data_IF_266558576570
#
_entry.id   IF_266558576570
#
_cell.length_a   1.000
_cell.length_b   1.000
_cell.length_c   1.000
_cell.angle_alpha   90.00
_cell.angle_beta   90.00
_cell.angle_gamma   90.00
#
_symmetry.space_group_name_H-M   'P 1'
#
loop_
_entity.id
_entity.type
_entity.pdbx_description
1 polymer ?
#
# COMPACT_ATOMS: atom_id res chain seq x y z
N UNK A 1 -14.55 -71.36 -1.43
CA UNK A 1 -14.98 -70.65 -0.66
C UNK A 1 -14.27 -71.89 0.73
N UNK A 2 -12.76 -71.27 1.36
CA UNK A 2 -12.65 -71.54 2.75
C UNK A 2 -11.43 -70.91 3.00
N UNK A 3 -11.54 -70.47 3.90
CA UNK A 3 -10.00 -69.27 4.12
C UNK A 3 -9.38 -69.66 5.99
N UNK A 4 -7.90 -69.66 5.90
CA UNK A 4 -7.25 -70.03 6.95
C UNK A 4 -6.00 -70.81 7.16
N UNK A 5 -4.98 -70.62 7.31
CA UNK A 5 -4.42 -70.30 8.46
C UNK A 5 -3.01 -69.76 7.63
N UNK A 6 -2.36 -69.03 7.84
CA UNK A 6 -1.63 -68.24 9.23
C UNK A 6 -0.53 -68.69 9.98
N UNK A 7 0.87 -68.19 9.68
CA UNK A 7 1.79 -68.33 9.97
C UNK A 7 2.93 -67.13 10.67
N UNK A 8 2.84 -66.33 11.75
CA UNK A 8 4.00 -65.51 11.64
C UNK A 8 5.43 -65.70 12.23
N UNK A 9 6.24 -65.42 11.46
CA UNK A 9 7.79 -65.38 11.83
C UNK A 9 8.36 -63.91 12.05
N UNK A 10 8.85 -63.28 12.35
CA UNK A 10 9.19 -62.26 12.65
C UNK A 10 11.27 -61.92 12.77
N UNK A 11 12.00 -61.42 11.95
CA UNK A 11 13.00 -60.80 12.40
C UNK A 11 13.24 -60.13 11.04
N UNK A 12 13.72 -58.91 11.70
CA UNK A 12 14.84 -58.00 11.23
C UNK A 12 15.53 -58.23 10.30
N UNK A 13 15.69 -56.83 9.74
CA UNK A 13 16.58 -55.89 9.51
C UNK A 13 16.87 -55.48 7.83
N UNK A 14 17.74 -54.47 7.35
CA UNK A 14 18.12 -54.11 6.07
C UNK A 14 17.22 -53.05 5.11
N UNK A 15 16.92 -52.43 5.03
CA UNK A 15 18.33 -50.64 4.54
C UNK A 15 17.27 -49.74 4.39
N UNK A 16 18.62 -48.48 4.67
CA UNK A 16 18.84 -47.32 3.54
C UNK A 16 17.55 -46.04 3.95
N UNK A 17 18.34 -44.79 4.49
CA UNK A 17 18.92 -44.19 4.60
C UNK A 17 19.43 -42.79 4.96
N UNK A 18 20.33 -42.36 5.69
CA UNK A 18 20.39 -41.31 6.57
C UNK A 18 20.45 -40.03 6.06
N UNK A 19 19.96 -39.91 5.01
CA UNK A 19 19.88 -38.65 4.14
C UNK A 19 18.53 -38.07 3.81
N UNK A 20 17.69 -37.44 4.37
CA UNK A 20 16.16 -36.94 4.59
C UNK A 20 16.42 -35.82 5.56
N UNK A 21 17.81 -35.03 5.15
CA UNK A 21 17.04 -33.66 5.80
C UNK A 21 16.95 -33.18 3.91
N UNK A 22 15.17 -32.89 4.18
CA UNK A 22 15.01 -31.75 3.05
C UNK A 22 15.55 -30.49 3.16
N UNK A 23 16.43 -30.55 2.12
CA UNK A 23 16.86 -28.80 2.27
C UNK A 23 15.61 -27.83 1.86
N UNK A 24 15.53 -26.92 3.04
CA UNK A 24 13.99 -26.29 3.33
C UNK A 24 15.02 -25.25 2.22
N UNK A 25 13.87 -25.37 0.71
CA UNK A 25 13.79 -24.69 -0.01
C UNK A 25 14.11 -23.37 -0.44
N UNK A 26 15.21 -22.95 -0.42
CA UNK A 26 15.54 -21.26 -0.09
C UNK A 26 15.17 -20.69 -0.85
N UNK A 27 13.44 -19.89 -1.31
CA UNK A 27 12.90 -19.35 -2.36
C UNK A 27 13.98 -18.17 -2.53
N UNK A 28 14.33 -18.20 -3.72
CA UNK A 28 15.09 -17.14 -3.90
C UNK A 28 14.28 -15.78 -4.19
N UNK A 29 14.37 -14.76 -3.66
CA UNK A 29 13.65 -13.43 -3.63
C UNK A 29 14.67 -12.51 -4.59
N UNK A 30 13.89 -12.55 -5.92
CA UNK A 30 14.73 -11.92 -7.11
C UNK A 30 14.08 -10.51 -7.13
N UNK A 31 14.96 -9.55 -6.66
CA UNK A 31 14.96 -8.25 -6.49
C UNK A 31 14.94 -7.39 -7.91
N UNK A 32 14.86 -8.20 -9.09
CA UNK A 32 15.25 -8.19 -10.11
C UNK A 32 13.79 -7.80 -11.43
N UNK A 33 13.23 -8.53 -10.63
CA UNK A 33 11.80 -9.39 -11.39
C UNK A 33 10.95 -7.84 -10.83
N UNK A 34 10.69 -6.97 -12.12
CA UNK A 34 9.55 -6.05 -11.70
C UNK A 34 8.18 -6.16 -11.77
N UNK A 35 8.09 -7.23 -10.59
CA UNK A 35 6.83 -7.33 -10.22
C UNK A 35 6.87 -8.14 -8.90
N UNK A 36 5.03 -8.51 -8.15
CA UNK A 36 5.13 -8.75 -6.99
C UNK A 36 5.67 -10.09 -6.88
N UNK A 37 6.71 -10.08 -5.63
CA UNK A 37 6.86 -11.35 -4.75
C UNK A 37 6.11 -11.31 -3.74
N UNK A 38 5.42 -12.26 -3.37
CA UNK A 38 4.34 -12.87 -2.46
C UNK A 38 4.45 -13.67 -2.06
N UNK A 39 4.52 -14.40 -0.50
CA UNK A 39 4.76 -15.58 0.25
C UNK A 39 3.41 -15.51 1.18
N UNK A 40 2.80 -16.61 0.60
CA UNK A 40 1.14 -16.99 1.27
C UNK A 40 1.49 -18.26 2.76
N UNK A 41 0.88 -17.20 3.47
CA UNK A 41 0.98 -17.85 5.04
C UNK A 41 -0.24 -17.95 5.48
N UNK A 42 -1.08 -19.17 6.70
CA UNK A 42 -2.09 -19.48 6.85
C UNK A 42 -1.87 -19.11 8.50
N UNK A 43 -2.81 -18.27 9.06
CA UNK A 43 -2.69 -17.66 10.41
C UNK A 43 -3.30 -18.87 11.18
N UNK A 44 -3.27 -18.63 12.46
CA UNK A 44 -3.41 -19.62 13.89
C UNK A 44 -4.92 -19.49 14.19
N UNK A 45 -5.86 -18.23 13.23
CA UNK A 45 -7.21 -18.57 13.15
C UNK A 45 -8.11 -19.30 12.15
N UNK A 46 -6.92 -19.76 10.93
CA UNK A 46 -6.89 -20.50 9.59
C UNK A 46 -7.30 -19.50 8.48
N UNK A 47 -6.64 -18.51 9.09
CA UNK A 47 -7.08 -17.17 7.70
C UNK A 47 -5.80 -17.14 6.97
N UNK A 48 -5.88 -17.51 5.89
CA UNK A 48 -5.11 -17.05 4.82
C UNK A 48 -4.56 -15.80 4.36
N UNK A 49 -3.31 -15.22 4.51
CA UNK A 49 -2.95 -14.23 4.13
C UNK A 49 -1.61 -14.73 3.56
N UNK A 50 -1.69 -12.95 2.78
CA UNK A 50 -0.24 -12.85 1.78
C UNK A 50 0.36 -11.74 2.17
N UNK A 51 1.43 -11.75 2.30
CA UNK A 51 2.68 -10.89 2.70
C UNK A 51 3.40 -10.73 1.20
N UNK A 52 3.79 -9.53 0.95
CA UNK A 52 4.27 -9.31 -0.56
C UNK A 52 5.00 -7.94 -0.53
N UNK A 53 6.00 -8.07 -1.41
CA UNK A 53 6.94 -6.87 -1.52
C UNK A 53 6.58 -6.78 -2.99
N UNK A 54 6.66 -5.34 -3.55
CA UNK A 54 6.44 -5.02 -5.49
C UNK A 54 7.32 -3.84 -5.69
N UNK A 55 8.25 -3.77 -6.57
CA UNK A 55 9.11 -2.98 -6.95
C UNK A 55 7.32 -1.96 -7.98
N UNK A 56 7.40 -0.52 -7.15
CA UNK A 56 6.63 0.26 -7.98
C UNK A 56 7.43 1.53 -8.52
N UNK A 57 7.36 0.98 -10.16
CA UNK A 57 7.38 1.91 -10.81
C UNK A 57 6.47 3.46 -10.65
N UNK A 58 7.38 4.15 -10.50
CA UNK A 58 6.16 5.42 -9.97
C UNK A 58 5.45 6.43 -11.33
N UNK A 59 5.99 6.05 -12.61
CA UNK A 59 5.72 6.61 -14.00
C UNK A 59 4.09 5.13 -14.41
N UNK A 60 3.23 5.05 -13.42
CA UNK A 60 2.13 4.16 -13.96
C UNK A 60 1.10 5.90 -14.39
N UNK A 61 0.32 5.87 -15.39
CA UNK A 61 -0.40 6.71 -15.79
C UNK A 61 -1.51 6.57 -15.35
N UNK A 62 -2.85 7.35 -14.82
CA UNK A 62 -4.73 6.93 -15.13
C UNK A 62 -5.16 7.86 -14.54
N UNK A 63 -5.03 7.91 -13.22
CA UNK A 63 -5.83 8.14 -11.85
C UNK A 63 -4.65 9.57 -11.17
N UNK A 64 -4.20 10.14 -11.79
CA UNK A 64 -3.59 10.89 -11.16
C UNK A 64 -3.70 12.49 -12.11
N UNK A 65 -3.82 13.49 -11.32
CA UNK A 65 -4.20 14.70 -12.15
C UNK A 65 -2.44 15.11 -11.91
N UNK A 66 -1.96 15.54 -12.71
CA UNK A 66 -0.36 15.80 -13.54
C UNK A 66 -0.19 17.25 -13.78
N UNK A 67 0.30 18.66 -13.64
CA UNK A 67 0.41 20.03 -13.94
C UNK A 67 1.68 20.36 -13.85
N UNK A 68 1.77 20.81 -15.13
CA UNK A 68 3.52 22.16 -15.10
C UNK A 68 3.18 22.92 -13.97
N UNK A 69 4.16 22.99 -13.49
CA UNK A 69 4.80 24.44 -12.15
C UNK A 69 5.57 25.55 -13.18
N UNK A 70 5.27 26.40 -12.89
CA UNK A 70 6.49 27.97 -13.44
C UNK A 70 7.69 27.94 -11.78
N UNK A 71 8.66 28.10 -12.76
CA UNK A 71 9.29 28.85 -11.90
C UNK A 71 9.25 29.95 -10.52
N UNK A 72 9.25 30.32 -8.91
CA UNK A 72 8.79 30.79 -7.97
C UNK A 72 7.96 30.56 -7.40
N UNK A 73 6.88 31.19 -6.66
CA UNK A 73 6.13 30.59 -5.52
C UNK A 73 4.67 30.97 -6.08
N UNK A 74 4.10 29.80 -5.85
CA UNK A 74 2.57 29.42 -6.31
C UNK A 74 1.74 29.11 -5.08
N UNK A 75 0.43 29.13 -5.28
CA UNK A 75 -0.35 28.87 -4.52
C UNK A 75 -1.71 27.80 -4.74
N UNK A 76 -1.94 26.94 -4.15
CA UNK A 76 -2.47 25.97 -5.36
C UNK A 76 -3.61 25.10 -4.18
N UNK A 77 -4.87 25.27 -4.49
CA UNK A 77 -6.05 24.26 -4.15
C UNK A 77 -6.19 23.05 -4.44
N UNK A 78 -5.42 21.88 -3.46
CA UNK A 78 -5.91 20.54 -3.91
C UNK A 78 -7.20 20.35 -3.07
N UNK A 79 -7.70 19.52 -4.39
CA UNK A 79 -9.36 18.78 -3.89
C UNK A 79 -9.73 17.66 -4.39
N UNK A 80 -10.67 16.95 -3.84
CA UNK A 80 -11.44 15.74 -4.45
C UNK A 80 -12.83 16.35 -3.71
N UNK A 81 -14.10 16.27 -5.13
CA UNK A 81 -15.54 16.46 -5.01
C UNK A 81 -16.23 15.09 -5.36
N UNK A 82 -17.03 14.61 -4.77
CA UNK A 82 -17.36 13.33 -5.23
C UNK A 82 -18.88 13.46 -4.33
N UNK A 83 -19.75 12.13 -4.65
CA UNK A 83 -21.12 12.21 -3.81
C UNK A 83 -20.85 11.69 -2.25
N UNK A 84 -19.96 11.38 -1.46
CA UNK A 84 -19.90 10.84 -0.46
C UNK A 84 -18.35 11.79 0.24
N UNK A 85 -17.23 11.38 -0.66
CA UNK A 85 -16.17 12.19 -0.42
C UNK A 85 -15.81 13.62 -0.67
N UNK A 86 -16.01 14.81 -0.05
CA UNK A 86 -15.05 16.02 -0.52
C UNK A 86 -14.34 16.42 0.66
N UNK A 87 -13.46 17.11 -0.30
CA UNK A 87 -11.84 17.29 0.78
C UNK A 87 -10.94 18.46 0.52
N UNK A 88 -10.21 19.52 0.28
CA UNK A 88 -9.51 20.02 0.19
C UNK A 88 -8.18 20.84 1.48
N UNK A 89 -7.16 21.03 0.53
CA UNK A 89 -6.71 22.23 1.37
C UNK A 89 -5.41 22.76 0.41
N UNK A 90 -5.02 23.81 0.97
CA UNK A 90 -4.20 24.69 0.43
C UNK A 90 -2.57 24.28 0.49
N UNK A 91 -1.84 24.50 -0.94
CA UNK A 91 -0.34 24.00 -0.76
C UNK A 91 0.21 25.39 -1.41
N UNK A 92 0.78 26.19 -0.68
CA UNK A 92 1.85 26.83 -1.20
C UNK A 92 3.17 25.89 -1.67
N UNK A 93 3.40 26.33 -2.94
CA UNK A 93 4.84 25.58 -3.68
C UNK A 93 5.98 26.72 -3.84
N UNK A 94 7.14 26.45 -3.76
CA UNK A 94 7.82 27.15 -4.50
C UNK A 94 9.55 26.29 -5.36
N UNK A 95 9.27 26.87 -6.66
CA UNK A 95 10.14 26.28 -7.28
C UNK A 95 11.00 27.16 -7.89
N UNK A 96 12.47 26.87 -7.53
CA UNK A 96 14.00 27.24 -7.77
C UNK A 96 14.59 26.08 -8.38
N UNK A 97 15.30 27.15 -9.52
CA UNK A 97 16.23 26.34 -10.22
C UNK A 97 15.78 24.66 -10.81
N UNK A 98 14.38 24.81 -11.55
CA UNK A 98 13.58 23.60 -11.62
C UNK A 98 13.57 22.46 -10.32
N UNK A 99 13.70 22.93 -9.20
CA UNK A 99 13.24 22.04 -8.08
C UNK A 99 11.93 22.43 -7.20
N UNK A 100 11.21 21.75 -7.34
CA UNK A 100 9.95 21.89 -6.85
C UNK A 100 9.70 21.77 -5.51
N UNK A 101 9.44 22.71 -4.49
CA UNK A 101 9.12 21.69 -3.03
C UNK A 101 7.77 22.53 -2.57
N UNK A 102 6.86 21.29 -1.90
CA UNK A 102 5.36 22.26 -1.05
C UNK A 102 6.82 23.08 0.44
N UNK A 103 5.92 24.07 0.43
CA UNK A 103 6.74 25.04 1.58
C UNK A 103 5.78 25.03 2.75
N UNK A 104 4.51 24.79 2.45
CA UNK A 104 3.61 24.88 3.42
C UNK A 104 2.32 24.48 2.61
N UNK A 105 1.16 23.34 4.17
CA UNK A 105 0.27 22.73 3.54
C UNK A 105 -0.78 23.27 4.55
N UNK A 106 -1.45 23.67 4.36
CA UNK A 106 -3.14 24.77 5.45
C UNK A 106 -4.30 24.90 4.84
N UNK A 107 -5.02 25.18 5.92
CA UNK A 107 -6.68 25.46 5.37
C UNK A 107 -7.35 23.92 5.10
N UNK A 108 -6.93 23.02 5.88
CA UNK A 108 -7.53 21.76 5.31
C UNK A 108 -9.34 22.02 5.58
N UNK A 109 -10.08 21.64 4.97
CA UNK A 109 -11.43 21.34 4.97
C UNK A 109 -11.75 20.11 4.03
N UNK A 110 -13.53 19.88 4.86
CA UNK A 110 -13.89 17.86 4.44
C UNK A 110 -15.23 18.62 4.58
N UNK A 111 -16.06 17.03 3.73
CA UNK A 111 -17.43 17.66 4.02
C UNK A 111 -17.63 16.19 3.72
N UNK A 112 -17.91 15.18 4.26
CA UNK A 112 -18.29 13.59 3.69
C UNK A 112 -19.71 13.36 4.51
N UNK A 113 -20.64 12.92 3.40
CA UNK A 113 -21.75 13.18 3.34
C UNK A 113 -22.24 11.23 2.90
N UNK A 114 -22.37 10.48 3.60
CA UNK A 114 -22.36 9.07 3.78
C UNK A 114 -23.44 8.67 4.94
N UNK A 115 -24.71 8.48 5.04
CA UNK A 115 -25.33 7.74 6.59
C UNK A 115 -24.15 6.66 7.25
N UNK A 116 -24.36 6.44 8.09
CA UNK A 116 -23.77 5.53 8.90
C UNK A 116 -21.93 5.47 8.52
N UNK A 117 -21.69 6.48 8.19
CA UNK A 117 -19.95 6.96 7.85
C UNK A 117 -19.49 7.44 8.95
N UNK A 118 -18.69 7.32 9.80
CA UNK A 118 -17.71 7.89 10.79
C UNK A 118 -16.17 8.35 10.49
N UNK A 119 -15.87 9.68 10.83
CA UNK A 119 -14.78 10.13 10.75
C UNK A 119 -13.73 10.40 11.95
N UNK A 120 -13.43 9.50 12.26
CA UNK A 120 -12.46 9.06 13.46
C UNK A 120 -11.29 10.02 13.91
N UNK A 121 -11.16 10.31 12.41
CA UNK A 121 -9.90 11.11 12.46
C UNK A 121 -9.41 12.02 11.64
N UNK A 122 -8.97 13.21 11.62
CA UNK A 122 -7.78 13.37 10.04
C UNK A 122 -7.16 14.19 10.42
N UNK A 123 -6.10 14.70 9.51
CA UNK A 123 -4.40 15.16 9.78
C UNK A 123 -4.10 15.83 8.42
N UNK A 124 -3.77 16.54 8.06
CA UNK A 124 -3.31 17.10 7.20
C UNK A 124 -1.54 17.55 7.83
N UNK A 125 -0.77 16.68 6.42
CA UNK A 125 0.81 16.72 7.21
C UNK A 125 1.24 16.76 5.96
N UNK A 126 2.65 17.52 6.16
CA UNK A 126 3.67 17.69 4.69
C UNK A 126 4.98 16.57 5.25
N UNK A 127 5.85 16.47 4.17
CA UNK A 127 6.88 15.80 4.57
C UNK A 127 8.12 16.86 5.07
N UNK A 128 8.79 16.57 5.48
CA UNK A 128 10.11 17.59 5.94
C UNK A 128 10.97 18.02 4.70
N UNK A 129 10.93 16.97 3.85
CA UNK A 129 11.52 17.36 2.12
C UNK A 129 10.84 18.59 1.46
N UNK A 130 9.22 18.82 2.01
CA UNK A 130 8.25 19.40 1.03
C UNK A 130 7.93 18.31 -0.24
N UNK A 131 8.43 17.12 -0.63
CA UNK A 131 7.87 16.47 -1.67
C UNK A 131 6.97 16.12 -1.40
N UNK A 132 5.87 16.09 -0.67
CA UNK A 132 4.32 15.79 -0.76
C UNK A 132 3.67 16.01 0.88
N UNK A 133 2.47 16.25 0.47
CA UNK A 133 1.50 16.91 1.88
C UNK A 133 0.32 16.09 1.70
N UNK A 134 -0.34 15.12 2.69
CA UNK A 134 -1.24 14.46 2.65
C UNK A 134 -2.36 14.71 3.71
N UNK A 135 -3.46 14.71 3.42
CA UNK A 135 -4.86 15.18 3.97
C UNK A 135 -5.67 13.78 4.02
N UNK A 136 -4.98 13.05 5.33
CA UNK A 136 -5.58 11.42 6.07
C UNK A 136 -6.81 11.60 6.73
N UNK A 137 -7.55 10.65 6.13
CA UNK A 137 -8.72 10.27 7.01
C UNK A 137 -8.94 9.24 7.52
N UNK A 138 -9.22 8.47 8.70
CA UNK A 138 -9.63 7.35 9.38
C UNK A 138 -10.95 7.33 9.66
N UNK A 139 -11.61 6.15 8.28
CA UNK A 139 -13.08 6.06 8.19
C UNK A 139 -13.77 4.77 9.04
N UNK A 140 -14.69 5.25 9.30
CA UNK A 140 -15.47 3.89 9.98
C UNK A 140 -16.83 4.05 9.40
N UNK A 141 -17.53 2.45 8.80
CA UNK A 141 -18.96 2.41 9.06
C UNK A 141 -19.47 1.06 9.77
N UNK A 142 -20.21 0.25 9.47
CA UNK A 142 -21.02 -0.84 10.02
C UNK A 142 -20.36 -1.92 9.79
N UNK A 143 -19.19 -1.77 8.86
CA UNK A 143 -18.91 -3.18 7.76
C UNK A 143 -17.38 -3.11 7.85
N UNK A 144 -16.91 -1.88 7.81
CA UNK A 144 -15.44 -2.01 7.86
C UNK A 144 -14.86 -0.50 8.34
N UNK A 145 -13.46 -1.18 8.54
CA UNK A 145 -12.34 0.50 8.78
C UNK A 145 -11.69 0.72 7.91
N UNK A 146 -11.17 2.27 7.13
CA UNK A 146 -10.16 1.96 6.10
C UNK A 146 -9.52 3.32 6.59
N UNK A 147 -8.77 3.73 5.95
CA UNK A 147 -8.85 5.50 5.43
C UNK A 147 -8.73 5.77 4.35
N UNK A 148 -8.88 7.33 4.25
CA UNK A 148 -8.62 7.77 2.80
C UNK A 148 -7.67 8.90 2.70
N UNK A 149 -7.22 9.54 1.66
CA UNK A 149 -6.06 10.16 1.38
C UNK A 149 -6.03 10.99 0.65
N UNK A 150 -6.23 12.30 0.30
CA UNK A 150 -5.74 13.38 -0.62
C UNK A 150 -4.47 13.56 -0.71
N UNK A 151 -3.76 13.47 -1.65
CA UNK A 151 -2.26 13.42 -1.57
C UNK A 151 -1.84 14.61 -2.68
N UNK A 152 -1.06 15.64 -2.49
CA UNK A 152 -0.44 16.67 -3.44
C UNK A 152 1.36 15.67 -3.33
N UNK A 153 2.05 15.87 -4.56
CA UNK A 153 3.66 15.70 -4.62
C UNK A 153 3.77 16.06 -4.98
N UNK A 154 5.30 17.14 -5.34
CA UNK A 154 6.12 17.50 -6.18
C UNK A 154 7.68 17.05 -6.58
N UNK A 155 7.72 16.82 -7.37
CA UNK A 155 8.94 16.84 -7.92
C UNK A 155 9.06 17.67 -9.32
N UNK A 156 10.30 18.24 -9.50
CA UNK A 156 10.84 19.07 -10.41
C UNK A 156 9.72 20.11 -10.27
N UNK A 157 9.49 20.54 -11.59
CA UNK A 157 8.38 21.30 -12.27
C UNK A 157 6.65 20.86 -12.15
N UNK A 158 6.68 19.80 -11.72
CA UNK A 158 5.39 18.60 -11.73
C UNK A 158 4.83 18.88 -10.38
N UNK A 159 3.56 19.13 -10.19
CA UNK A 159 2.92 19.06 -9.35
C UNK A 159 1.22 17.89 -9.59
N UNK A 160 1.67 16.17 -8.90
CA UNK A 160 0.75 15.53 -9.04
C UNK A 160 0.17 15.06 -8.15
N UNK A 161 -1.17 15.19 -7.99
CA UNK A 161 -2.44 15.04 -6.91
C UNK A 161 -2.75 13.54 -7.39
N UNK A 162 -3.60 12.92 -5.96
CA UNK A 162 -4.49 11.61 -6.24
C UNK A 162 -5.37 11.59 -5.10
N UNK A 163 -6.36 10.13 -5.10
CA UNK A 163 -6.82 10.06 -3.82
C UNK A 163 -6.83 8.74 -3.98
N UNK A 164 -6.79 8.15 -2.60
CA UNK A 164 -6.65 6.66 -2.40
C UNK A 164 -7.10 6.25 -1.19
#
# INVERSE_FOLDING_TARGET
MTIGVGVINASASEIENPDNIQEAEVETFDLNGNIAQEKEIVLEDGTEGTLGVMPIIDERPLLKGTYSLANGTSTWKIYWYSGVYNCSFNAKINVTKGKGKITSAYNPWYQFYSPGLDVKKSKLSKTSSGSSASYVFDCKNKISNWNVTLKASVSEKKLTTSFK
#
